data_IF_481103800809
#
_entry.id   IF_481103800809
#
_cell.length_a   1.000
_cell.length_b   1.000
_cell.length_c   1.000
_cell.angle_alpha   90.00
_cell.angle_beta   90.00
_cell.angle_gamma   90.00
#
_symmetry.space_group_name_H-M   'P 1'
#
loop_
_entity.id
_entity.type
_entity.pdbx_description
1 polymer ?
#
# COMPACT_ATOMS: atom_id res chain seq x y z
N UNK A 1 9.56 -14.62 7.05
CA UNK A 1 10.18 -15.79 7.24
C UNK A 1 10.68 -16.00 5.24
N UNK A 2 9.26 -16.09 5.31
CA UNK A 2 8.89 -16.84 3.42
C UNK A 2 9.91 -15.36 2.52
N UNK A 3 9.43 -14.31 2.76
CA UNK A 3 9.65 -13.37 1.80
C UNK A 3 11.32 -13.13 1.91
N UNK A 4 11.77 -13.48 3.42
CA UNK A 4 13.45 -12.69 3.21
C UNK A 4 14.19 -14.19 2.31
N UNK A 5 13.71 -15.40 2.09
CA UNK A 5 14.62 -16.39 1.28
C UNK A 5 14.11 -16.00 -0.42
N UNK A 6 13.52 -15.11 -0.85
CA UNK A 6 12.44 -14.44 -1.88
C UNK A 6 13.23 -13.65 -2.38
N UNK A 7 13.48 -12.52 -1.50
CA UNK A 7 14.55 -11.30 -1.97
C UNK A 7 15.28 -10.86 -3.00
N UNK A 8 16.55 -12.21 -2.76
CA UNK A 8 17.53 -12.12 -4.08
C UNK A 8 16.94 -12.44 -5.58
N UNK A 9 15.60 -13.15 -5.57
CA UNK A 9 14.91 -13.54 -6.65
C UNK A 9 14.24 -12.27 -7.27
N UNK A 10 13.04 -12.06 -6.30
CA UNK A 10 12.48 -10.44 -6.04
C UNK A 10 13.64 -9.60 -6.92
N UNK A 11 14.88 -9.09 -6.23
CA UNK A 11 15.60 -8.03 -6.63
C UNK A 11 16.19 -7.96 -8.09
N UNK A 12 16.18 -9.46 -8.37
CA UNK A 12 16.37 -9.90 -10.25
C UNK A 12 15.37 -9.32 -10.87
N UNK A 13 14.10 -9.51 -10.29
CA UNK A 13 13.00 -9.55 -11.27
C UNK A 13 12.74 -7.78 -11.09
N UNK A 14 12.93 -7.14 -10.44
CA UNK A 14 12.67 -5.62 -10.10
C UNK A 14 12.43 -5.09 -11.40
N UNK A 15 12.78 -5.28 -12.43
CA UNK A 15 12.87 -4.06 -13.28
C UNK A 15 12.06 -4.95 -14.44
N UNK A 16 11.24 -6.17 -14.19
CA UNK A 16 10.71 -7.17 -15.12
C UNK A 16 9.17 -7.22 -14.56
N UNK A 17 8.82 -6.99 -13.27
CA UNK A 17 7.66 -6.91 -12.77
C UNK A 17 7.41 -6.17 -11.45
N UNK A 18 5.65 -5.58 -12.67
CA UNK A 18 4.99 -4.70 -11.05
C UNK A 18 4.95 -5.26 -9.85
N UNK A 19 5.80 -4.78 -8.87
CA UNK A 19 5.73 -5.10 -7.48
C UNK A 19 4.60 -4.71 -6.52
N UNK A 20 3.74 -5.23 -6.12
CA UNK A 20 3.02 -4.58 -5.09
C UNK A 20 3.46 -5.25 -3.38
N UNK A 21 3.42 -4.22 -2.79
CA UNK A 21 3.72 -4.94 -1.09
C UNK A 21 2.47 -4.37 -0.50
N UNK A 22 2.45 -4.95 0.37
CA UNK A 22 1.94 -4.77 1.49
C UNK A 22 2.44 -3.75 2.69
N UNK A 23 1.74 -2.89 3.12
CA UNK A 23 2.65 -2.29 4.10
C UNK A 23 3.86 -2.42 5.03
N UNK A 24 3.33 -3.66 6.18
CA UNK A 24 4.19 -4.45 6.84
C UNK A 24 5.37 -4.86 6.35
N UNK A 25 5.56 -5.59 4.76
CA UNK A 25 6.73 -5.49 3.93
C UNK A 25 7.72 -5.26 3.56
N UNK A 26 7.32 -3.29 3.60
CA UNK A 26 8.47 -2.24 3.02
C UNK A 26 9.54 -2.27 3.38
N UNK A 27 9.93 -2.17 4.96
CA UNK A 27 10.88 -2.22 5.32
C UNK A 27 11.85 -3.53 5.17
N UNK A 28 11.15 -4.42 4.83
CA UNK A 28 12.20 -5.59 4.75
C UNK A 28 12.45 -5.42 2.47
N UNK A 29 11.54 -4.85 1.80
CA UNK A 29 12.19 -4.54 0.54
C UNK A 29 13.23 -3.34 0.58
N UNK A 30 12.87 -2.66 1.29
CA UNK A 30 13.80 -1.54 1.24
C UNK A 30 15.18 -1.75 1.87
N UNK A 31 15.72 -2.19 2.84
CA UNK A 31 16.78 -3.04 3.37
C UNK A 31 17.85 -3.69 2.47
N UNK A 32 16.57 -4.25 1.22
CA UNK A 32 17.30 -4.42 -0.17
C UNK A 32 17.60 -4.14 -1.28
N UNK A 33 17.51 -2.61 -1.33
CA UNK A 33 17.18 -2.16 -1.92
C UNK A 33 16.23 -2.36 -3.23
N UNK A 34 14.77 -3.01 -3.09
CA UNK A 34 13.87 -3.46 -3.79
C UNK A 34 12.84 -1.91 -3.17
N UNK A 35 13.15 -1.83 -4.71
CA UNK A 35 11.08 -0.20 -4.83
C UNK A 35 10.45 -1.14 -5.60
N UNK A 36 9.27 -1.18 -4.38
CA UNK A 36 7.78 -1.63 -4.85
C UNK A 36 7.24 -0.32 -5.82
N UNK A 37 6.58 -0.53 -6.82
CA UNK A 37 5.84 -0.11 -7.41
C UNK A 37 4.43 0.65 -6.89
N UNK A 38 3.72 -0.19 -6.05
CA UNK A 38 2.53 -0.01 -5.31
C UNK A 38 3.25 -0.94 -3.69
N UNK A 39 2.62 0.44 -2.84
CA UNK A 39 2.43 0.29 -1.46
C UNK A 39 0.92 0.57 -1.07
N UNK A 40 0.70 -0.52 -0.01
CA UNK A 40 -1.01 -0.47 0.07
C UNK A 40 -0.93 -0.73 1.63
N UNK A 41 -1.57 -0.21 1.97
CA UNK A 41 -2.40 -0.09 3.45
C UNK A 41 -3.73 0.27 3.90
N UNK A 42 -3.98 -0.56 4.72
CA UNK A 42 -5.49 -0.97 5.10
C UNK A 42 -5.63 -0.17 6.98
N UNK A 43 -4.50 -0.10 7.55
CA UNK A 43 -4.37 0.42 8.89
C UNK A 43 -5.26 1.51 9.63
N UNK A 44 -5.97 1.27 10.05
CA UNK A 44 -6.79 2.86 10.67
C UNK A 44 -6.12 2.98 11.93
N UNK A 45 -5.13 2.28 12.51
CA UNK A 45 -4.22 2.72 13.69
C UNK A 45 -2.80 3.50 13.33
N UNK A 46 -2.48 4.86 13.97
CA UNK A 46 -0.69 5.33 13.91
C UNK A 46 0.28 4.32 13.86
N UNK A 47 0.04 3.06 14.39
CA UNK A 47 1.64 1.99 14.42
C UNK A 47 1.79 2.09 13.24
N UNK A 48 0.92 1.77 12.53
CA UNK A 48 1.74 1.57 10.63
C UNK A 48 2.65 2.97 10.10
N UNK A 49 2.06 3.72 10.69
CA UNK A 49 3.33 4.99 10.77
C UNK A 49 5.09 4.43 10.55
N UNK A 50 5.46 3.80 11.06
CA UNK A 50 6.61 3.00 11.21
C UNK A 50 6.72 2.56 10.05
N UNK A 51 6.12 2.21 8.87
CA UNK A 51 6.57 1.44 7.83
C UNK A 51 6.71 2.45 7.05
N UNK A 52 6.09 4.10 7.31
CA UNK A 52 6.55 5.19 6.51
C UNK A 52 7.44 6.23 6.74
N UNK A 53 8.47 5.29 7.33
CA UNK A 53 9.53 6.44 7.53
C UNK A 53 10.39 6.88 6.92
N UNK A 54 10.66 5.87 5.84
CA UNK A 54 11.96 6.42 4.66
C UNK A 54 11.34 6.40 3.74
N UNK A 55 10.46 8.35 3.74
CA UNK A 55 10.11 8.95 2.72
C UNK A 55 10.70 8.64 1.31
N UNK A 56 12.30 8.89 1.08
CA UNK A 56 12.67 8.68 0.16
C UNK A 56 12.84 8.04 -1.02
N UNK A 57 12.52 6.23 -0.58
CA UNK A 57 12.17 5.39 -1.67
C UNK A 57 10.73 5.14 -1.61
N UNK A 58 9.67 6.11 -0.81
CA UNK A 58 7.98 6.08 -1.45
C UNK A 58 7.91 7.00 -2.13
N UNK A 59 9.03 8.04 -2.91
CA UNK A 59 8.77 8.90 -4.20
C UNK A 59 8.13 8.53 -5.17
N UNK A 60 8.85 6.89 -5.93
CA UNK A 60 8.72 6.30 -6.59
C UNK A 60 7.72 5.16 -6.82
N UNK A 61 7.15 5.16 -5.56
CA UNK A 61 6.02 4.06 -5.00
C UNK A 61 4.58 4.90 -5.44
N UNK A 62 3.55 4.22 -5.85
CA UNK A 62 1.91 4.71 -5.98
C UNK A 62 1.48 4.07 -4.07
N UNK A 63 1.23 5.17 -3.55
CA UNK A 63 0.87 4.29 -2.05
C UNK A 63 -1.16 4.47 -2.19
N UNK A 64 -1.76 3.27 -2.23
CA UNK A 64 -2.63 2.86 -2.12
C UNK A 64 -3.27 2.91 -1.01
N UNK A 65 -4.14 3.62 -0.43
CA UNK A 65 -4.56 4.13 0.79
C UNK A 65 -6.07 3.44 0.92
N UNK A 66 -7.00 2.81 1.55
CA UNK A 66 -7.96 2.80 1.99
C UNK A 66 -8.65 4.03 3.02
N UNK A 67 -9.65 4.53 2.47
CA UNK A 67 -10.28 5.42 3.30
C UNK A 67 -10.06 5.53 4.55
N UNK A 68 -10.50 4.71 5.42
CA UNK A 68 -10.40 4.59 6.79
C UNK A 68 -8.83 4.41 7.38
N UNK A 69 -7.67 4.48 6.38
CA UNK A 69 -6.09 4.52 6.87
C UNK A 69 -6.13 6.21 7.96
N UNK A 70 -5.33 5.88 9.33
CA UNK A 70 -5.20 6.86 9.75
C UNK A 70 -4.59 8.13 8.83
N UNK A 71 -5.10 9.22 9.66
CA UNK A 71 -5.22 10.60 9.44
C UNK A 71 -3.39 10.91 9.27
N UNK A 72 -2.99 10.56 10.06
CA UNK A 72 -1.32 10.85 10.50
C UNK A 72 -0.63 10.48 9.41
N UNK A 73 -1.11 8.62 9.06
CA UNK A 73 -0.34 8.43 8.02
C UNK A 73 -0.67 9.53 6.44
N UNK A 74 -1.77 9.77 6.49
CA UNK A 74 -2.32 10.59 5.10
C UNK A 74 -1.29 11.62 4.97
N UNK A 75 -1.39 12.17 6.44
CA UNK A 75 -0.93 13.80 5.90
C UNK A 75 1.01 13.21 6.15
N UNK A 76 1.51 12.21 6.54
CA UNK A 76 3.06 12.23 6.37
C UNK A 76 3.87 11.75 5.11
N UNK A 77 2.87 11.44 4.04
CA UNK A 77 2.73 11.70 2.63
C UNK A 77 3.07 12.29 1.62
N UNK A 78 3.53 11.89 0.50
CA UNK A 78 3.09 13.00 -0.59
C UNK A 78 2.04 13.06 -1.20
N UNK A 79 0.87 13.75 -1.08
CA UNK A 79 -0.43 13.40 -1.83
C UNK A 79 -0.20 13.44 -3.63
N UNK A 80 0.85 13.53 -3.68
CA UNK A 80 1.36 13.61 -5.36
C UNK A 80 1.29 11.95 -6.04
N UNK A 81 1.64 10.95 -4.74
CA UNK A 81 1.88 9.68 -5.21
C UNK A 81 0.88 9.07 -4.34
N UNK A 82 -0.48 9.36 -3.72
CA UNK A 82 -1.04 8.71 -2.84
C UNK A 82 -2.70 8.49 -3.82
N UNK A 83 -2.86 7.58 -3.44
CA UNK A 83 -4.33 6.99 -4.27
C UNK A 83 -5.16 6.42 -3.09
N UNK A 84 -6.67 7.12 -2.63
CA UNK A 84 -7.53 6.53 -2.13
C UNK A 84 -8.15 5.64 -2.55
N UNK A 85 -8.25 4.42 -2.17
CA UNK A 85 -9.43 3.15 -2.55
C UNK A 85 -10.40 3.25 -1.78
N UNK A 86 -11.83 3.06 -2.02
CA UNK A 86 -12.51 2.95 -1.52
C UNK A 86 -13.13 1.15 -1.30
N UNK A 87 -13.13 0.54 -0.67
CA UNK A 87 -13.99 -0.51 -0.53
C UNK A 87 -14.74 -1.02 0.21
N UNK A 88 -15.51 -0.07 0.87
CA UNK A 88 -17.17 -0.66 1.09
C UNK A 88 -18.08 -0.24 0.62
N UNK A 89 -18.35 -0.57 -0.59
CA UNK A 89 -19.29 0.16 -1.36
C UNK A 89 -20.83 0.92 -0.58
N UNK A 90 -21.44 -0.30 0.59
CA UNK A 90 -22.38 0.58 1.38
C UNK A 90 -22.30 1.81 2.52
N UNK A 91 -20.68 1.54 2.71
CA UNK A 91 -20.58 2.85 3.43
C UNK A 91 -20.39 4.22 2.69
N UNK A 92 -19.75 4.22 1.30
CA UNK A 92 -19.60 5.26 0.47
C UNK A 92 -20.76 5.69 -0.45
N UNK A 93 -21.65 4.70 -0.63
CA UNK A 93 -23.30 4.77 -1.00
C UNK A 93 -23.95 6.31 -0.26
N UNK A 94 -23.80 6.05 1.38
CA UNK A 94 -24.30 6.86 2.35
C UNK A 94 -23.83 7.92 2.28
N UNK A 95 -22.59 8.10 1.83
CA UNK A 95 -21.64 9.66 1.34
C UNK A 95 -21.96 9.94 -0.20
N UNK A 96 -22.74 9.27 -1.11
CA UNK A 96 -23.00 9.96 -2.30
C UNK A 96 -21.79 10.38 -3.29
N UNK A 97 -20.70 9.04 -2.22
CA UNK A 97 -19.40 8.95 -3.83
C UNK A 97 -19.80 7.89 -4.77
N UNK A 98 -20.74 7.63 -5.44
CA UNK A 98 -20.92 6.57 -6.24
C UNK A 98 -20.34 6.95 -7.58
N UNK A 99 -19.56 7.98 -7.81
CA UNK A 99 -18.44 8.51 -8.75
C UNK A 99 -17.14 7.76 -8.87
N UNK A 100 -17.12 7.54 -7.25
CA UNK A 100 -15.86 6.63 -7.40
C UNK A 100 -15.67 6.01 -7.53
N UNK A 101 -14.62 4.52 -8.23
CA UNK A 101 -14.93 3.15 -7.94
C UNK A 101 -14.58 2.42 -6.69
N UNK A 102 -14.93 1.31 -6.53
CA UNK A 102 -14.45 0.77 -5.06
C UNK A 102 -13.94 -0.52 -5.49
N UNK A 103 -12.92 -1.05 -5.05
CA UNK A 103 -12.46 -2.78 -4.88
C UNK A 103 -13.24 -3.48 -3.82
N UNK A 104 -13.61 -4.66 -4.03
CA UNK A 104 -14.30 -5.93 -2.86
C UNK A 104 -13.64 -6.72 -2.50
N UNK A 105 -12.94 -6.40 -1.12
CA UNK A 105 -11.49 -6.86 -0.95
C UNK A 105 -11.62 -7.71 0.49
N UNK A 106 -10.53 -8.59 1.19
CA UNK A 106 -11.10 -8.83 2.11
C UNK A 106 -10.55 -7.89 3.37
N UNK A 107 -10.29 -8.36 4.17
CA UNK A 107 -9.82 -7.63 5.61
C UNK A 107 -8.60 -7.50 5.93
N UNK A 108 -7.07 -8.00 5.25
CA UNK A 108 -6.40 -8.42 5.03
C UNK A 108 -5.61 -6.89 4.31
N UNK A 109 -4.27 -6.88 4.26
CA UNK A 109 -3.58 -5.83 3.64
C UNK A 109 -3.27 -6.74 2.31
N UNK A 110 -2.73 -7.98 2.69
CA UNK A 110 -2.80 -8.71 1.59
C UNK A 110 -3.26 -9.17 0.46
N UNK A 111 -4.60 -9.14 0.87
CA UNK A 111 -5.77 -9.34 0.15
C UNK A 111 -6.24 -7.95 -0.87
N UNK A 112 -5.75 -6.58 -0.05
CA UNK A 112 -6.15 -5.75 -0.84
C UNK A 112 -5.15 -5.41 -2.07
N UNK A 113 -3.50 -5.83 -1.45
CA UNK A 113 -3.00 -5.97 -2.49
C UNK A 113 -3.26 -6.65 -3.72
N UNK A 114 -3.41 -7.85 -3.32
CA UNK A 114 -3.74 -8.72 -4.40
C UNK A 114 -4.55 -8.71 -5.59
N UNK A 115 -5.95 -7.93 -4.98
CA UNK A 115 -7.14 -7.39 -5.84
C UNK A 115 -7.04 -5.93 -6.55
N UNK A 116 -6.04 -5.05 -6.03
CA UNK A 116 -5.74 -4.18 -6.46
C UNK A 116 -4.52 -4.80 -7.72
N UNK A 117 -3.84 -5.58 -7.72
CA UNK A 117 -2.87 -6.22 -9.12
C UNK A 117 -3.40 -7.11 -9.75
#
# INVERSE_FOLDING_TARGET
PSLAKQLPLLKAYQDKAVIFCADGALSMLEKKGIVPDYVTNLDFTDLAMKFFQNKENLKQSIIALECATHPNIVRSLNAENCMIVLRNKALYQRFNLNDFGYIDTGTHVSHFSYTLA
#
